data_IF_356325075229
#
_entry.id   IF_356325075229
#
_cell.length_a   1.000
_cell.length_b   1.000
_cell.length_c   1.000
_cell.angle_alpha   90.00
_cell.angle_beta   90.00
_cell.angle_gamma   90.00
#
_symmetry.space_group_name_H-M   'P 1'
#
loop_
_entity.id
_entity.type
_entity.pdbx_description
1 polymer ?
#
# COMPACT_ATOMS: atom_id res chain seq x y z
N UNK A 1 -6.14 -16.34 -1.68
CA UNK A 1 -5.84 -15.45 -3.21
C UNK A 1 -7.24 -15.32 -3.66
N UNK A 2 -8.57 -15.97 -3.69
CA UNK A 2 -9.41 -15.26 -4.64
C UNK A 2 -10.20 -14.29 -3.59
N UNK A 3 -10.23 -14.87 -2.36
CA UNK A 3 -10.85 -13.51 -1.13
C UNK A 3 -9.99 -12.40 -0.69
N UNK A 4 -8.91 -12.82 -0.96
CA UNK A 4 -7.57 -11.31 -0.37
C UNK A 4 -7.76 -10.00 -1.23
N UNK A 5 -8.11 -10.49 -2.79
CA UNK A 5 -8.15 -9.73 -3.91
C UNK A 5 -9.30 -9.08 -3.53
N UNK A 6 -10.34 -9.70 -3.17
CA UNK A 6 -11.73 -9.36 -2.96
C UNK A 6 -11.73 -8.51 -1.75
N UNK A 7 -11.03 -8.89 -0.63
CA UNK A 7 -11.04 -7.40 0.19
C UNK A 7 -10.40 -6.47 -0.15
N UNK A 8 -8.93 -6.69 -0.92
CA UNK A 8 -7.94 -5.67 -1.35
C UNK A 8 -8.69 -4.75 -2.28
N UNK A 9 -9.64 -5.11 -3.39
CA UNK A 9 -10.80 -4.64 -4.25
C UNK A 9 -11.90 -3.56 -3.58
N UNK A 10 -12.31 -4.33 -2.45
CA UNK A 10 -13.38 -3.73 -1.41
C UNK A 10 -13.23 -2.29 -0.80
N UNK A 11 -11.90 -2.73 -0.17
CA UNK A 11 -11.17 -1.45 0.56
C UNK A 11 -9.79 -0.92 -0.11
N UNK A 12 -9.99 -0.72 -1.30
CA UNK A 12 -8.91 -0.08 -2.02
C UNK A 12 -7.60 -0.02 -1.65
N UNK A 13 -7.13 -0.54 -0.56
CA UNK A 13 -5.56 -1.10 0.00
C UNK A 13 -5.28 -2.74 0.31
N UNK A 14 -4.26 -2.67 0.11
CA UNK A 14 -3.81 -4.24 0.66
C UNK A 14 -2.98 -3.84 2.29
N UNK A 15 -3.46 -5.26 2.77
CA UNK A 15 -2.86 -5.31 4.10
C UNK A 15 -2.32 -6.79 3.83
N UNK A 16 -0.76 -6.35 4.60
CA UNK A 16 0.13 -7.75 4.46
C UNK A 16 0.20 -8.54 5.77
N UNK A 17 -0.59 -9.18 5.67
CA UNK A 17 -0.51 -10.60 6.81
C UNK A 17 0.21 -11.78 5.93
N UNK A 18 0.78 -13.18 6.91
CA UNK A 18 1.74 -14.22 6.28
C UNK A 18 1.99 -14.66 5.23
N UNK A 19 1.59 -14.57 4.09
CA UNK A 19 1.49 -15.06 2.88
C UNK A 19 2.09 -14.36 1.70
N UNK A 20 2.31 -13.49 1.67
CA UNK A 20 3.10 -12.87 0.22
C UNK A 20 4.24 -13.56 -0.07
N UNK A 21 4.41 -13.34 -1.60
CA UNK A 21 5.11 -14.55 -2.10
C UNK A 21 6.54 -14.36 -2.07
N UNK A 22 7.38 -14.99 -1.47
CA UNK A 22 9.00 -15.32 -0.84
C UNK A 22 9.30 -14.16 0.05
N UNK A 23 9.55 -14.14 1.29
CA UNK A 23 10.04 -13.14 2.31
C UNK A 23 11.38 -12.66 1.53
N UNK A 24 11.43 -11.40 1.04
CA UNK A 24 13.16 -10.83 1.30
C UNK A 24 13.48 -10.66 2.54
N UNK A 25 12.57 -10.76 3.70
CA UNK A 25 12.88 -10.20 4.93
C UNK A 25 12.53 -10.74 5.88
N UNK A 26 13.35 -11.99 6.63
CA UNK A 26 13.36 -12.73 7.72
C UNK A 26 13.98 -11.68 9.15
N UNK A 27 12.64 -10.19 8.44
CA UNK A 27 13.32 -9.33 9.64
C UNK A 27 12.74 -9.39 10.87
N UNK A 28 12.96 -10.13 11.96
CA UNK A 28 12.84 -9.73 13.19
C UNK A 28 13.51 -8.54 13.40
N UNK A 29 13.00 -7.52 13.75
CA UNK A 29 11.61 -7.53 14.55
C UNK A 29 9.98 -7.73 13.48
N UNK A 30 9.31 -8.25 13.90
CA UNK A 30 8.02 -8.34 13.08
C UNK A 30 7.41 -6.86 12.42
N UNK A 31 7.39 -6.49 10.95
CA UNK A 31 7.08 -5.43 10.55
C UNK A 31 5.30 -5.23 10.20
N UNK A 32 4.88 -4.58 10.25
CA UNK A 32 3.40 -4.52 9.88
C UNK A 32 3.44 -3.64 8.25
N UNK A 33 2.60 -3.89 7.39
CA UNK A 33 2.65 -2.60 6.05
C UNK A 33 1.28 -2.67 5.95
N UNK A 34 0.86 -1.52 5.52
CA UNK A 34 -0.20 -0.72 4.68
C UNK A 34 0.08 -0.31 2.98
N UNK A 35 -0.38 -0.69 1.80
CA UNK A 35 0.14 -0.91 0.94
C UNK A 35 -1.47 0.29 -0.04
N UNK A 36 -1.28 1.30 -0.62
CA UNK A 36 -2.03 1.88 -1.40
C UNK A 36 -1.21 1.88 -2.94
N UNK A 37 -2.15 1.85 -4.18
CA UNK A 37 -1.43 1.88 -4.94
C UNK A 37 -1.92 3.07 -6.14
N UNK A 38 -0.37 3.42 -6.72
CA UNK A 38 -0.32 4.79 -7.76
C UNK A 38 -0.94 4.41 -8.91
N UNK A 39 -2.11 4.77 -8.75
CA UNK A 39 -2.46 4.62 -10.16
C UNK A 39 -2.65 5.59 -11.33
N UNK A 40 -2.86 5.78 -12.37
CA UNK A 40 -3.22 6.81 -13.06
C UNK A 40 -4.47 5.76 -14.43
N UNK A 41 -4.50 7.34 -15.36
CA UNK A 41 -5.15 6.43 -16.09
C UNK A 41 -4.42 5.71 -16.79
N UNK A 42 -3.18 5.13 -17.68
CA UNK A 42 -2.37 4.29 -18.17
C UNK A 42 -2.21 3.33 -17.93
N UNK A 43 -2.35 3.35 -16.18
CA UNK A 43 -2.29 1.81 -15.69
C UNK A 43 -1.74 2.72 -14.02
N UNK A 44 -1.03 0.64 -13.16
CA UNK A 44 -0.57 0.73 -11.85
C UNK A 44 1.03 1.17 -12.24
N UNK A 45 1.16 2.76 -11.50
CA UNK A 45 3.05 2.66 -11.51
C UNK A 45 3.62 2.09 -9.80
N UNK A 46 2.83 1.48 -9.47
CA UNK A 46 2.91 0.62 -8.00
C UNK A 46 2.17 1.39 -6.86
N UNK A 47 3.36 1.14 -5.93
CA UNK A 47 2.51 1.13 -4.42
C UNK A 47 3.11 1.79 -3.62
N UNK A 48 2.95 2.73 -2.85
CA UNK A 48 3.05 3.31 -1.85
C UNK A 48 2.87 2.75 -0.65
N UNK A 49 4.05 2.29 0.13
CA UNK A 49 3.58 2.16 1.48
C UNK A 49 4.07 2.46 2.29
N UNK A 50 3.19 2.65 4.11
CA UNK A 50 3.95 2.95 4.98
C UNK A 50 3.79 1.45 5.60
N UNK A 51 5.38 1.45 6.85
CA UNK A 51 5.67 0.31 7.06
C UNK A 51 5.84 0.87 9.08
N UNK A 52 5.57 -0.25 9.69
CA UNK A 52 6.20 0.05 10.97
C UNK A 52 6.54 -1.67 11.34
N UNK A 53 7.45 -0.96 13.12
CA UNK A 53 7.83 -2.33 14.55
C UNK A 53 6.08 -2.64 14.83
N UNK A 54 5.52 -3.96 14.58
CA UNK A 54 4.44 -4.24 14.85
C UNK A 54 4.64 -4.26 16.68
N UNK A 55 5.81 -4.32 17.31
CA UNK A 55 6.03 -4.21 18.85
C UNK A 55 5.17 -3.00 19.16
N UNK A 56 5.74 -2.09 18.22
CA UNK A 56 5.25 -1.04 19.11
C UNK A 56 4.21 0.03 18.34
N UNK A 57 3.26 -0.45 17.20
CA UNK A 57 2.18 0.18 16.83
C UNK A 57 1.31 -1.36 16.30
N UNK A 58 0.17 -1.11 16.98
CA UNK A 58 -0.72 -2.42 15.54
C UNK A 58 -1.48 -1.35 14.88
N UNK A 59 -1.92 -2.37 13.80
CA UNK A 59 -2.92 -1.78 12.49
C UNK A 59 -4.00 -1.05 12.95
N UNK A 60 -4.62 -1.39 13.99
CA UNK A 60 -5.65 -0.92 14.79
C UNK A 60 -5.24 0.71 14.43
N UNK A 61 -4.40 0.75 15.51
CA UNK A 61 -3.64 2.08 15.82
C UNK A 61 -3.57 3.01 14.42
N UNK A 62 -2.29 2.40 13.93
CA UNK A 62 -2.18 3.13 12.18
C UNK A 62 -3.84 3.66 11.58
N UNK A 63 -4.68 2.64 11.16
CA UNK A 63 -5.86 3.00 10.54
C UNK A 63 -6.62 4.04 11.40
N UNK A 64 -6.65 3.92 12.76
CA UNK A 64 -7.22 4.76 13.18
C UNK A 64 -6.80 6.43 13.71
N UNK A 65 -5.24 6.49 13.43
CA UNK A 65 -4.79 7.65 13.30
C UNK A 65 -4.68 8.43 12.39
N UNK A 66 -4.80 7.62 11.39
CA UNK A 66 -5.04 8.80 10.21
C UNK A 66 -4.38 8.09 9.72
N UNK A 67 -3.42 7.91 9.28
CA UNK A 67 -2.03 7.69 8.63
C UNK A 67 -2.31 7.10 7.42
N UNK A 68 -3.70 5.87 7.06
CA UNK A 68 -3.88 5.13 6.03
C UNK A 68 -4.44 6.45 5.00
N UNK A 69 -5.54 7.53 5.34
CA UNK A 69 -6.03 8.59 4.71
C UNK A 69 -4.83 9.34 4.23
N UNK A 70 -3.93 9.75 4.92
CA UNK A 70 -2.64 10.63 4.42
C UNK A 70 -2.02 9.66 3.47
N UNK A 71 -1.98 8.37 3.17
CA UNK A 71 -1.44 7.53 2.75
C UNK A 71 -2.28 7.58 1.20
N UNK A 72 -3.25 7.52 1.12
CA UNK A 72 -4.50 7.46 -0.06
C UNK A 72 -3.78 8.74 -0.53
N UNK A 73 -4.20 9.91 0.39
CA UNK A 73 -3.70 11.28 -0.38
C UNK A 73 -2.46 11.40 -1.18
N UNK A 74 -1.41 10.91 -0.31
CA UNK A 74 -0.06 11.27 -1.28
C UNK A 74 0.15 9.99 -2.21
N UNK A 75 -0.71 9.01 -2.17
CA UNK A 75 -0.59 8.19 -3.38
C UNK A 75 -1.31 8.70 -4.40
N UNK A 76 -2.41 9.49 -4.40
CA UNK A 76 -3.16 10.59 -5.43
C UNK A 76 -2.61 11.63 -6.12
N UNK A 77 -1.72 12.48 -4.54
CA UNK A 77 -0.80 13.57 -5.41
C UNK A 77 0.26 12.96 -6.25
N UNK A 78 0.57 11.68 -5.95
CA UNK A 78 2.05 11.21 -6.98
C UNK A 78 1.38 10.65 -7.84
N UNK A 79 0.40 10.14 -8.38
CA UNK A 79 -0.18 10.40 -9.19
C UNK A 79 -0.67 11.55 -10.42
N UNK A 80 -1.36 12.29 -10.04
CA UNK A 80 -1.61 13.48 -10.28
C UNK A 80 -0.07 14.15 -10.93
N UNK A 81 1.12 14.40 -10.31
CA UNK A 81 2.02 14.53 -11.13
C UNK A 81 2.44 13.66 -12.39
N UNK A 82 2.48 12.28 -11.67
CA UNK A 82 2.69 11.94 -13.23
C UNK A 82 1.65 11.55 -14.23
N UNK A 83 0.65 12.02 -14.38
CA UNK A 83 0.01 12.19 -15.02
C UNK A 83 -0.24 13.70 -15.48
N UNK A 84 0.22 14.57 -14.48
CA UNK A 84 0.78 16.08 -15.22
C UNK A 84 1.85 15.66 -16.07
N UNK A 85 2.68 15.01 -15.82
CA UNK A 85 4.22 14.41 -16.64
C UNK A 85 3.66 14.05 -17.84
N UNK A 86 2.43 13.22 -17.77
CA UNK A 86 2.51 12.47 -19.35
C UNK A 86 3.82 11.22 -19.24
N UNK A 87 3.77 10.86 -17.88
CA UNK A 87 4.44 9.38 -17.37
C UNK A 87 3.80 8.55 -17.68
N UNK A 88 4.21 7.49 -18.91
CA UNK A 88 3.60 6.54 -18.77
C UNK A 88 3.57 5.31 -17.13
N UNK A 89 2.94 4.10 -17.19
CA UNK A 89 2.70 3.28 -16.38
C UNK A 89 3.87 2.40 -17.26
N UNK A 90 4.67 1.13 -16.03
CA UNK A 90 5.23 -0.10 -16.83
C UNK A 90 4.06 -0.73 -16.94
N UNK A 91 5.37 -1.60 -18.37
CA UNK A 91 4.22 -2.56 -19.07
C UNK A 91 4.25 -4.25 -18.09
#
# INVERSE_FOLDING_TARGET
MDAELEITRAGGYGIREELYCEPPFDESPPIGAIADPIITRDGIHGSLSLLWLEEHLSADTVIRSGLLERLKESACDISTKLSEGNIPAPD
#
